data_IF_474932222887
#
_entry.id   IF_474932222887
#
_cell.length_a   1.000
_cell.length_b   1.000
_cell.length_c   1.000
_cell.angle_alpha   90.00
_cell.angle_beta   90.00
_cell.angle_gamma   90.00
#
_symmetry.space_group_name_H-M   'P 1'
#
loop_
_entity.id
_entity.type
_entity.pdbx_description
1 polymer ?
#
# COMPACT_ATOMS: atom_id res chain seq x y z
N UNK A 1 38.94 -19.37 21.03
CA UNK A 1 37.49 -20.13 20.77
C UNK A 1 36.04 -19.25 21.01
N UNK A 2 35.92 -18.81 19.93
CA UNK A 2 34.73 -17.58 19.16
C UNK A 2 33.52 -18.91 20.29
N UNK A 3 32.24 -17.75 20.89
CA UNK A 3 31.76 -18.04 21.24
C UNK A 3 29.91 -19.04 20.27
N UNK A 4 30.02 -20.17 20.10
CA UNK A 4 29.16 -21.01 19.46
C UNK A 4 27.46 -20.80 20.29
N UNK A 5 27.04 -20.76 19.15
CA UNK A 5 25.47 -20.28 19.12
C UNK A 5 24.35 -21.66 18.82
N UNK A 6 23.40 -21.81 19.82
CA UNK A 6 22.75 -22.67 18.99
C UNK A 6 21.00 -22.17 19.33
N UNK A 7 20.33 -23.17 18.20
CA UNK A 7 18.58 -22.46 18.29
C UNK A 7 18.03 -22.50 19.46
N UNK A 8 17.43 -21.98 19.78
CA UNK A 8 16.81 -21.90 21.66
C UNK A 8 15.18 -22.33 21.41
N UNK A 9 14.23 -22.32 19.92
CA UNK A 9 13.64 -23.16 19.77
C UNK A 9 13.68 -24.33 19.63
N UNK A 10 12.35 -25.33 19.51
CA UNK A 10 12.09 -26.90 18.80
C UNK A 10 12.87 -26.78 17.71
N UNK A 11 12.49 -25.85 16.78
CA UNK A 11 12.63 -25.75 15.34
C UNK A 11 14.34 -25.48 15.12
N UNK A 12 15.20 -26.88 14.88
CA UNK A 12 16.19 -26.73 14.65
C UNK A 12 16.94 -26.37 12.86
N UNK A 13 16.03 -26.42 12.03
CA UNK A 13 15.96 -26.09 10.68
C UNK A 13 16.43 -24.21 10.61
N UNK A 14 17.18 -23.81 9.18
CA UNK A 14 17.11 -22.07 9.02
C UNK A 14 16.61 -22.13 7.98
N UNK A 15 15.38 -21.51 8.49
CA UNK A 15 14.14 -21.48 7.39
C UNK A 15 13.69 -19.63 7.72
N UNK A 16 12.67 -19.00 6.46
CA UNK A 16 13.00 -17.53 6.45
C UNK A 16 12.26 -17.39 7.62
N UNK A 17 11.26 -18.24 8.21
CA UNK A 17 10.74 -17.46 9.75
C UNK A 17 11.54 -17.99 11.07
N UNK A 18 12.59 -18.32 11.16
CA UNK A 18 13.84 -18.69 12.52
C UNK A 18 14.84 -17.55 12.24
N UNK A 19 14.50 -17.23 11.38
CA UNK A 19 16.20 -16.12 10.85
C UNK A 19 16.04 -15.34 12.47
N UNK A 20 17.63 -15.47 13.08
CA UNK A 20 17.91 -15.08 14.04
C UNK A 20 19.19 -13.55 14.18
N UNK A 21 19.13 -12.42 15.16
CA UNK A 21 20.10 -12.02 15.10
C UNK A 21 20.69 -12.49 16.51
N UNK A 22 22.05 -12.10 16.42
CA UNK A 22 23.02 -12.39 17.20
C UNK A 22 23.16 -11.23 18.57
N UNK A 23 22.90 -11.63 19.40
CA UNK A 23 22.98 -10.30 20.38
C UNK A 23 23.61 -10.63 22.10
N UNK A 24 23.90 -9.45 22.59
CA UNK A 24 25.23 -9.67 23.48
C UNK A 24 24.08 -8.87 24.58
N UNK A 25 24.22 -10.41 25.64
CA UNK A 25 23.60 -10.05 27.17
C UNK A 25 24.00 -9.42 28.16
N UNK A 26 23.29 -8.69 29.09
CA UNK A 26 24.03 -7.86 29.69
C UNK A 26 25.36 -8.62 30.82
N UNK A 27 25.24 -9.95 31.43
CA UNK A 27 25.82 -11.01 31.16
C UNK A 27 27.26 -11.45 30.39
N UNK A 28 27.06 -10.42 29.43
CA UNK A 28 27.81 -10.70 28.40
C UNK A 28 28.50 -12.13 27.30
N UNK A 29 27.52 -12.75 27.32
CA UNK A 29 26.85 -13.96 26.38
C UNK A 29 26.48 -13.52 25.42
N UNK A 30 26.83 -14.31 24.10
CA UNK A 30 26.30 -13.74 22.77
C UNK A 30 24.91 -15.10 22.98
N UNK A 31 23.83 -13.97 22.48
CA UNK A 31 22.59 -15.45 22.33
C UNK A 31 21.44 -15.02 20.97
N UNK A 32 21.22 -15.69 20.42
CA UNK A 32 20.45 -16.00 19.56
C UNK A 32 18.86 -14.93 19.77
N UNK A 33 18.27 -14.06 19.33
CA UNK A 33 17.38 -13.53 19.38
C UNK A 33 16.35 -14.11 18.11
N UNK A 34 14.97 -14.34 18.16
CA UNK A 34 14.20 -14.56 17.38
C UNK A 34 13.99 -13.38 16.80
N UNK A 35 13.91 -12.96 14.97
CA UNK A 35 12.90 -11.74 14.79
C UNK A 35 12.44 -12.25 13.64
N UNK A 36 11.50 -10.84 13.56
CA UNK A 36 10.33 -11.37 12.72
C UNK A 36 10.39 -10.84 11.12
N UNK A 37 10.27 -11.97 10.06
CA UNK A 37 10.28 -11.44 8.97
C UNK A 37 9.64 -10.36 8.30
N UNK A 38 10.65 -9.51 7.99
CA UNK A 38 10.45 -7.65 7.32
C UNK A 38 9.21 -8.35 6.79
N UNK A 39 8.42 -7.09 6.82
CA UNK A 39 6.99 -6.90 6.10
C UNK A 39 7.33 -5.55 4.62
N UNK A 40 6.72 -6.50 3.85
CA UNK A 40 6.58 -5.53 2.40
C UNK A 40 6.27 -4.18 2.47
N UNK A 41 4.96 -3.83 3.56
CA UNK A 41 4.26 -3.07 3.38
C UNK A 41 2.96 -2.67 2.69
N UNK A 42 1.86 -1.87 2.70
CA UNK A 42 1.20 -1.42 1.75
C UNK A 42 1.86 -0.77 0.17
N UNK A 43 1.17 -1.47 -1.27
CA UNK A 43 1.43 -0.98 -2.20
C UNK A 43 0.09 -0.08 -3.12
N UNK A 44 0.32 0.44 -3.77
CA UNK A 44 -0.88 1.13 -4.72
C UNK A 44 -1.00 -0.08 -5.68
N UNK A 45 -2.36 -0.59 -6.25
CA UNK A 45 -2.25 -1.88 -7.20
C UNK A 45 -2.65 -0.74 -8.29
N UNK A 46 -2.23 0.07 -8.72
CA UNK A 46 -2.13 0.70 -10.55
C UNK A 46 -0.99 1.00 -10.51
N UNK A 47 -0.35 1.52 -9.41
CA UNK A 47 1.19 1.81 -9.53
C UNK A 47 2.72 0.84 -9.14
N UNK A 48 1.82 0.09 -8.43
CA UNK A 48 2.70 -0.83 -7.88
C UNK A 48 3.84 -0.07 -6.48
N UNK A 49 3.72 0.90 -6.56
CA UNK A 49 4.39 1.81 -5.80
C UNK A 49 4.06 1.69 -3.78
N UNK A 50 5.16 1.53 -3.38
CA UNK A 50 4.84 1.81 -2.00
C UNK A 50 3.81 2.88 -1.47
N UNK A 51 2.91 3.23 -0.36
CA UNK A 51 2.39 3.98 0.37
C UNK A 51 3.21 5.17 1.17
N UNK A 52 3.57 6.31 0.65
CA UNK A 52 4.13 6.78 1.91
C UNK A 52 2.88 7.34 3.02
N UNK A 53 3.55 7.66 3.91
CA UNK A 53 3.04 7.87 5.42
C UNK A 53 2.53 6.85 6.23
N UNK A 54 2.59 5.39 6.33
CA UNK A 54 2.09 4.39 6.57
C UNK A 54 3.12 2.95 6.86
N UNK A 55 3.37 2.83 7.98
CA UNK A 55 4.53 2.04 8.68
C UNK A 55 4.57 0.53 7.73
N UNK A 56 5.98 0.14 7.60
CA UNK A 56 5.42 -0.92 7.09
C UNK A 56 5.75 -2.37 7.97
N UNK A 57 4.45 -2.60 8.44
CA UNK A 57 4.57 -3.31 9.75
C UNK A 57 4.13 -5.02 8.96
N UNK A 58 3.66 -6.00 10.12
CA UNK A 58 3.16 -7.11 9.88
C UNK A 58 1.62 -7.26 10.18
N UNK A 59 0.76 -8.21 9.98
CA UNK A 59 -0.56 -7.76 10.47
C UNK A 59 -0.92 -7.86 11.63
N UNK A 60 -0.15 -8.41 12.62
CA UNK A 60 -0.91 -8.41 13.70
C UNK A 60 -0.35 -6.88 14.65
N UNK A 61 0.53 -6.56 13.60
CA UNK A 61 1.07 -5.11 14.34
C UNK A 61 0.36 -3.93 13.50
N UNK A 62 -0.28 -3.79 12.94
CA UNK A 62 -1.62 -3.17 12.19
C UNK A 62 -2.72 -3.18 13.12
N UNK A 63 -2.87 -3.87 13.81
CA UNK A 63 -4.07 -4.19 14.77
C UNK A 63 -4.82 -3.36 15.77
N UNK A 64 -5.45 -2.58 15.78
CA UNK A 64 -6.48 -1.39 15.96
C UNK A 64 -5.54 -1.28 17.75
N UNK A 65 -5.36 -2.26 18.44
CA UNK A 65 -4.38 -2.41 20.04
C UNK A 65 -3.43 -2.07 19.96
N UNK A 66 -2.79 -1.94 18.78
CA UNK A 66 -1.40 -2.11 18.97
C UNK A 66 -0.68 -0.60 18.20
N UNK A 67 -1.71 0.04 17.21
CA UNK A 67 -1.30 0.83 16.47
C UNK A 67 -2.46 1.95 16.29
N UNK A 68 -2.76 3.39 16.49
CA UNK A 68 -2.87 4.25 16.65
C UNK A 68 -4.11 4.62 14.80
N UNK A 69 -5.03 4.94 14.77
CA UNK A 69 -6.06 5.02 13.60
C UNK A 69 -4.95 6.31 12.63
N UNK A 70 -4.31 7.39 12.80
CA UNK A 70 -3.68 8.09 12.34
C UNK A 70 -2.34 7.43 11.52
N UNK A 71 -1.86 6.46 12.16
CA UNK A 71 -0.65 5.82 11.30
C UNK A 71 -0.77 5.00 10.46
N UNK A 72 -2.26 4.32 10.54
CA UNK A 72 -2.80 3.54 9.26
C UNK A 72 -3.33 4.24 8.41
N UNK A 73 -3.51 5.42 8.43
CA UNK A 73 -5.03 5.86 6.84
C UNK A 73 -3.74 7.17 6.79
N UNK A 74 -4.08 8.17 5.63
CA UNK A 74 -3.14 8.92 4.96
C UNK A 74 -4.94 9.53 4.88
N UNK A 75 -4.81 10.87 5.24
CA UNK A 75 -6.04 12.16 5.31
C UNK A 75 -6.32 12.67 3.94
N UNK A 76 -6.61 12.01 3.02
CA UNK A 76 -7.22 12.09 1.32
C UNK A 76 -7.68 10.78 0.89
N UNK A 77 -8.43 11.32 -0.22
CA UNK A 77 -9.17 10.08 -0.87
C UNK A 77 -8.13 9.10 -1.54
N UNK A 78 -8.99 7.86 -1.15
CA UNK A 78 -8.37 6.38 -0.99
C UNK A 78 -6.71 6.45 -0.37
N UNK A 79 -6.84 7.09 0.69
CA UNK A 79 -5.73 6.87 1.48
C UNK A 79 -5.52 5.69 2.29
N UNK A 80 -4.06 5.45 1.96
CA UNK A 80 -3.51 3.80 2.42
C UNK A 80 -4.09 3.03 1.57
N UNK A 81 -4.21 2.90 -0.20
CA UNK A 81 -5.14 1.80 -1.01
C UNK A 81 -4.36 2.54 -2.42
N UNK A 82 -4.29 3.34 -2.70
CA UNK A 82 -4.16 4.28 -3.79
C UNK A 82 -2.71 5.45 -3.34
N UNK A 83 -1.55 5.26 -4.61
CA UNK A 83 -0.29 6.58 -4.36
C UNK A 83 -1.53 7.87 -4.76
N UNK A 84 -0.44 8.90 -4.03
CA UNK A 84 -0.99 10.21 -4.31
C UNK A 84 -1.09 11.03 -6.13
N UNK A 85 -0.28 10.52 -7.08
CA UNK A 85 -0.28 10.16 -8.17
C UNK A 85 -1.77 9.37 -8.99
N UNK A 86 -1.80 8.19 -8.31
CA UNK A 86 -2.96 7.18 -8.68
C UNK A 86 -4.63 8.29 -8.40
N UNK A 87 -4.24 8.64 -7.23
CA UNK A 87 -5.44 9.47 -7.09
C UNK A 87 -5.75 10.83 -8.08
N UNK A 88 -4.89 11.57 -7.85
CA UNK A 88 -4.91 12.59 -8.85
C UNK A 88 -5.04 11.97 -10.48
N UNK A 89 -4.93 11.28 -11.20
CA UNK A 89 -4.76 10.73 -11.99
C UNK A 89 -6.53 10.64 -12.24
N UNK A 90 -6.80 9.58 -11.06
CA UNK A 90 -8.79 9.23 -11.18
C UNK A 90 -9.56 10.86 -11.32
N UNK A 91 -9.20 11.22 -10.51
CA UNK A 91 -9.73 12.56 -10.15
C UNK A 91 -9.68 13.67 -11.86
N UNK A 92 -8.78 13.46 -12.48
CA UNK A 92 -8.08 14.43 -13.88
C UNK A 92 -9.10 13.39 -15.02
N UNK A 93 -9.13 12.21 -14.98
CA UNK A 93 -9.97 11.20 -15.50
C UNK A 93 -11.27 11.20 -15.60
N UNK A 94 -11.59 11.00 -14.31
CA UNK A 94 -13.06 11.10 -14.05
C UNK A 94 -13.98 12.25 -14.50
N UNK A 95 -12.96 13.90 -14.25
CA UNK A 95 -13.60 15.09 -15.04
C UNK A 95 -13.93 15.15 -16.27
N UNK A 96 -12.54 14.36 -16.88
CA UNK A 96 -12.58 14.82 -18.46
C UNK A 96 -13.38 14.31 -19.11
N UNK A 97 -13.80 12.75 -18.61
CA UNK A 97 -14.67 12.01 -18.79
C UNK A 97 -16.02 12.44 -19.16
N UNK A 98 -16.26 12.67 -17.72
CA UNK A 98 -17.70 13.57 -17.70
C UNK A 98 -17.62 14.87 -18.72
N UNK A 99 -16.87 15.66 -19.00
CA UNK A 99 -17.02 16.69 -19.90
C UNK A 99 -16.92 16.16 -20.79
N UNK A 100 -16.39 15.65 -21.92
CA UNK A 100 -16.19 14.55 -22.78
C UNK A 100 -17.82 14.17 -23.22
N UNK A 101 -18.50 13.24 -22.17
CA UNK A 101 -19.72 13.02 -22.58
C UNK A 101 -20.86 13.86 -22.68
N UNK A 102 -20.60 15.30 -21.74
CA UNK A 102 -21.58 16.26 -21.93
C UNK A 102 -21.31 16.84 -23.45
N UNK A 103 -20.28 17.29 -23.77
CA UNK A 103 -19.83 18.07 -24.98
C UNK A 103 -20.27 16.68 -26.70
N UNK A 104 -19.75 15.71 -26.36
CA UNK A 104 -20.59 14.44 -27.03
C UNK A 104 -22.27 14.52 -27.35
N UNK A 105 -22.72 14.55 -26.08
CA UNK A 105 -24.66 15.01 -25.90
C UNK A 105 -24.91 15.82 -27.11
N UNK A 106 -24.61 17.22 -26.64
CA UNK A 106 -24.74 18.67 -26.96
C UNK A 106 -24.49 18.48 -28.51
N UNK A 107 -23.27 18.22 -28.98
CA UNK A 107 -22.98 17.83 -30.89
C UNK A 107 -24.08 16.97 -31.10
N UNK A 108 -24.35 15.80 -30.61
CA UNK A 108 -25.45 14.57 -31.08
C UNK A 108 -26.73 15.58 -31.48
N UNK A 109 -26.95 16.53 -30.18
CA UNK A 109 -28.57 17.08 -29.99
C UNK A 109 -28.57 18.35 -31.21
N UNK A 110 -27.25 18.66 -31.73
CA UNK A 110 -27.39 20.00 -32.53
C UNK A 110 -27.19 18.85 -34.23
N UNK A 111 -26.21 17.92 -34.59
CA UNK A 111 -26.86 17.67 -35.48
C UNK A 111 -27.87 16.84 -35.89
N UNK A 112 -28.68 16.56 -34.70
CA UNK A 112 -30.51 15.73 -34.77
C UNK A 112 -31.35 17.35 -35.75
N UNK A 113 -31.06 17.90 -34.71
CA UNK A 113 -31.47 19.51 -35.31
C UNK A 113 -31.25 19.53 -36.71
N UNK A 114 -29.76 19.69 -36.67
CA UNK A 114 -29.66 20.47 -38.15
C UNK A 114 -30.12 19.68 -39.35
N UNK A 115 -30.27 17.99 -38.90
CA UNK A 115 -30.66 17.30 -39.77
C UNK A 115 -32.17 17.32 -40.61
N UNK A 116 -33.02 18.05 -39.15
CA UNK A 116 -34.45 18.18 -39.31
C UNK A 116 -34.96 19.43 -39.87
N UNK A 117 -34.01 20.42 -39.48
CA UNK A 117 -33.62 21.43 -40.90
C UNK A 117 -33.66 21.05 -42.20
N UNK A 118 -32.63 20.50 -42.60
CA UNK A 118 -32.36 20.07 -43.83
C UNK A 118 -33.65 19.40 -44.50
N UNK A 119 -34.61 18.67 -44.21
CA UNK A 119 -35.72 18.06 -44.40
C UNK A 119 -36.83 19.03 -44.54
N UNK A 120 -37.24 19.88 -43.94
CA UNK A 120 -38.33 21.11 -43.67
C UNK A 120 -37.52 21.97 -44.98
#
# INVERSE_FOLDING_TARGET
MVQRLTYRKRHSYATKSNQTRVVKTPGGKLVYQYTHKRASGPKCPVTGKRIQGIPHLRPTQYKRSRLSRNRRTVNRAYGGVLSGGAVRERIIRAFLVEEQKIVKKVLKIQKAKEKQTSKS
#
